data_IF_267125688701
#
_entry.id   IF_267125688701
#
_cell.length_a   1.000
_cell.length_b   1.000
_cell.length_c   1.000
_cell.angle_alpha   90.00
_cell.angle_beta   90.00
_cell.angle_gamma   90.00
#
_symmetry.space_group_name_H-M   'P 1'
#
loop_
_entity.id
_entity.type
_entity.pdbx_description
1 polymer ?
#
# COMPACT_ATOMS: atom_id res chain seq x y z
N UNK A 1 48.90 35.56 -2.56
CA UNK A 1 48.06 34.22 -1.24
C UNK A 1 46.14 34.51 -1.24
N UNK A 2 46.33 36.06 -0.60
CA UNK A 2 45.03 36.10 0.14
C UNK A 2 44.16 35.57 -1.01
N UNK A 3 44.24 36.28 -2.07
CA UNK A 3 43.18 36.22 -3.27
C UNK A 3 43.27 35.09 -4.41
N UNK A 4 44.16 34.39 -3.96
CA UNK A 4 44.20 32.83 -4.52
C UNK A 4 43.18 31.87 -3.67
N UNK A 5 43.34 32.38 -2.42
CA UNK A 5 42.50 31.27 -1.56
C UNK A 5 40.87 31.90 -1.49
N UNK A 6 40.70 33.35 -1.63
CA UNK A 6 39.31 33.65 -1.82
C UNK A 6 38.71 32.84 -2.81
N UNK A 7 39.39 33.26 -4.00
CA UNK A 7 38.97 32.76 -5.55
C UNK A 7 38.49 31.06 -5.21
N UNK A 8 39.74 30.13 -5.00
CA UNK A 8 39.36 28.91 -4.84
C UNK A 8 38.27 28.61 -3.27
N UNK A 9 38.14 29.00 -2.83
CA UNK A 9 37.42 29.47 -1.93
C UNK A 9 35.37 29.49 -2.21
N UNK A 10 35.64 30.79 -2.91
CA UNK A 10 34.08 31.14 -3.78
C UNK A 10 33.93 29.64 -4.78
N UNK A 11 34.85 29.44 -6.02
CA UNK A 11 34.83 28.32 -6.48
C UNK A 11 34.30 26.62 -6.02
N UNK A 12 34.27 26.35 -5.10
CA UNK A 12 34.36 25.25 -4.10
C UNK A 12 33.22 25.53 -3.93
N UNK A 13 32.79 26.69 -3.22
CA UNK A 13 31.18 26.71 -2.80
C UNK A 13 30.41 26.55 -4.29
N UNK A 14 30.65 27.09 -5.08
CA UNK A 14 30.02 27.58 -6.49
C UNK A 14 29.44 25.64 -6.93
N UNK A 15 30.40 25.22 -6.42
CA UNK A 15 30.60 23.59 -7.04
C UNK A 15 29.67 23.08 -6.14
N UNK A 16 29.97 23.26 -4.58
CA UNK A 16 29.02 22.86 -3.52
C UNK A 16 27.64 22.60 -4.48
N UNK A 17 26.64 23.90 -4.71
CA UNK A 17 25.64 24.34 -4.64
C UNK A 17 25.39 23.87 -5.75
N UNK A 18 25.98 23.91 -7.07
CA UNK A 18 26.11 23.11 -8.26
C UNK A 18 25.78 21.31 -7.78
N UNK A 19 26.30 20.81 -7.11
CA UNK A 19 25.98 19.53 -6.28
C UNK A 19 24.98 19.08 -6.15
N UNK A 20 24.42 20.32 -5.32
CA UNK A 20 23.53 20.10 -3.89
C UNK A 20 21.75 20.17 -5.22
N UNK A 21 21.87 20.88 -5.86
CA UNK A 21 21.61 21.38 -7.46
C UNK A 21 20.63 20.39 -7.89
N UNK A 22 21.88 19.65 -8.63
CA UNK A 22 22.13 18.71 -9.68
C UNK A 22 21.63 16.95 -8.70
N UNK A 23 22.16 17.00 -7.53
CA UNK A 23 21.81 15.72 -6.89
C UNK A 23 20.63 15.94 -6.06
N UNK A 24 19.75 16.35 -5.98
CA UNK A 24 18.39 16.78 -6.10
C UNK A 24 17.30 16.32 -7.24
N UNK A 25 17.88 16.43 -8.07
CA UNK A 25 17.64 15.88 -9.35
C UNK A 25 17.91 14.34 -9.58
N UNK A 26 18.58 13.58 -8.71
CA UNK A 26 18.21 12.17 -8.20
C UNK A 26 16.95 12.12 -7.53
N UNK A 27 15.99 11.66 -8.54
CA UNK A 27 14.86 11.54 -7.58
C UNK A 27 15.30 10.85 -6.05
N UNK A 28 15.21 11.39 -4.98
CA UNK A 28 15.17 10.61 -3.87
C UNK A 28 13.14 10.22 -4.16
N UNK A 29 13.74 8.85 -4.54
CA UNK A 29 12.30 8.22 -4.52
C UNK A 29 12.08 7.90 -3.56
N UNK A 30 10.46 8.48 -3.47
CA UNK A 30 9.66 8.48 -2.23
C UNK A 30 9.78 7.36 -2.38
N UNK A 31 10.10 6.36 -1.39
CA UNK A 31 10.57 5.24 -0.47
C UNK A 31 9.25 4.70 -0.92
N UNK A 32 9.00 3.73 -1.50
CA UNK A 32 7.41 3.06 -1.75
C UNK A 32 6.50 2.86 -0.66
N UNK A 33 6.85 2.96 0.47
CA UNK A 33 6.32 2.87 1.87
C UNK A 33 5.62 4.47 2.03
N UNK A 34 6.08 5.66 1.79
CA UNK A 34 5.77 6.87 2.22
C UNK A 34 4.61 7.33 0.81
N UNK A 35 4.18 6.74 0.43
CA UNK A 35 3.21 7.33 -0.69
C UNK A 35 1.64 6.74 -0.37
N UNK A 36 0.73 7.17 0.48
CA UNK A 36 0.03 6.64 0.63
C UNK A 36 -1.14 6.10 -0.30
N UNK A 37 -1.07 5.66 -1.39
CA UNK A 37 -1.44 4.89 -2.30
C UNK A 37 -0.27 3.61 -3.02
N UNK A 38 0.65 3.19 -2.66
CA UNK A 38 1.63 2.75 -2.64
C UNK A 38 1.38 1.92 -4.02
N UNK A 39 1.66 2.91 -5.07
CA UNK A 39 1.17 2.79 -6.51
C UNK A 39 2.76 2.20 -7.36
N UNK A 40 3.58 2.17 -6.24
CA UNK A 40 4.45 1.79 -6.81
C UNK A 40 5.61 0.54 -5.52
N UNK A 41 4.57 -0.52 -4.93
CA UNK A 41 4.97 -1.28 -4.51
C UNK A 41 5.67 -2.74 -5.28
N UNK A 42 6.62 -2.95 -5.37
CA UNK A 42 7.47 -4.48 -6.41
C UNK A 42 6.60 -5.40 -5.72
N UNK A 43 5.62 -5.89 -6.82
CA UNK A 43 5.35 -7.31 -6.77
C UNK A 43 6.42 -8.06 -8.25
N UNK A 44 6.58 -9.03 -8.03
CA UNK A 44 7.21 -10.28 -8.90
C UNK A 44 6.68 -9.95 -9.97
N UNK A 45 5.72 -9.25 -11.05
CA UNK A 45 5.20 -9.62 -12.11
C UNK A 45 5.31 -10.33 -13.08
N UNK A 46 5.80 -10.36 -14.44
CA UNK A 46 6.31 -11.31 -15.16
C UNK A 46 7.20 -12.34 -14.63
N UNK A 47 8.24 -11.80 -13.70
CA UNK A 47 9.61 -12.58 -13.29
C UNK A 47 9.18 -13.45 -11.99
N UNK A 48 7.95 -13.57 -11.91
CA UNK A 48 7.75 -14.75 -11.02
C UNK A 48 8.91 -16.08 -10.62
N UNK A 49 9.39 -16.30 -9.71
CA UNK A 49 10.10 -17.89 -9.53
C UNK A 49 9.86 -18.66 -8.33
N UNK A 50 9.16 -19.76 -8.92
CA UNK A 50 8.81 -20.12 -7.77
C UNK A 50 9.97 -20.43 -6.04
N UNK A 51 9.42 -20.59 -4.97
CA UNK A 51 10.61 -20.22 -3.51
C UNK A 51 10.13 -21.78 -2.68
N UNK A 52 9.12 -22.04 -2.87
CA UNK A 52 9.35 -23.07 -2.59
C UNK A 52 8.13 -24.08 -2.16
N UNK A 53 7.68 -25.27 -0.82
CA UNK A 53 6.55 -25.91 -1.16
C UNK A 53 5.36 -25.71 -0.94
N UNK A 54 5.13 -24.07 -0.68
CA UNK A 54 3.78 -23.19 -0.31
C UNK A 54 3.75 -22.27 -1.38
N UNK A 55 4.50 -22.43 -2.42
CA UNK A 55 4.40 -21.34 -3.55
C UNK A 55 2.66 -21.63 -4.58
N UNK A 56 2.29 -20.72 -4.89
CA UNK A 56 0.90 -20.97 -5.08
C UNK A 56 -0.11 -21.79 -4.31
N UNK A 57 -0.22 -22.14 -3.30
CA UNK A 57 -1.34 -22.17 -2.50
C UNK A 57 -1.89 -21.61 -2.03
N UNK A 58 -3.39 -22.17 -3.08
CA UNK A 58 -4.23 -21.06 -2.56
C UNK A 58 -5.51 -21.88 -1.78
N UNK A 59 -5.80 -21.07 -0.67
CA UNK A 59 -7.50 -21.45 0.00
C UNK A 59 -8.51 -21.34 -1.14
N UNK A 60 -8.92 -22.84 -1.23
CA UNK A 60 -10.17 -22.39 -1.79
C UNK A 60 -11.41 -21.88 -0.51
N UNK A 61 -12.00 -21.32 -1.41
CA UNK A 61 -13.31 -20.19 -0.15
C UNK A 61 -14.44 -20.72 -1.11
N UNK A 62 -15.62 -21.52 0.34
CA UNK A 62 -16.66 -21.74 -0.20
C UNK A 62 -17.89 -20.64 -0.90
N UNK A 63 -16.92 -19.35 -1.31
CA UNK A 63 -17.71 -17.94 -1.29
C UNK A 63 -17.15 -17.96 -3.18
N UNK A 64 -18.58 -17.19 -4.14
CA UNK A 64 -18.25 -17.01 -5.16
C UNK A 64 -17.64 -15.48 -5.55
N UNK A 65 -17.09 -15.04 -4.40
CA UNK A 65 -16.74 -13.43 -4.27
C UNK A 65 -15.62 -13.12 -4.20
N UNK A 66 -14.58 -14.35 -3.85
CA UNK A 66 -13.26 -14.41 -3.66
C UNK A 66 -12.65 -15.43 -3.76
N UNK A 67 -11.67 -15.62 -4.44
CA UNK A 67 -10.79 -16.57 -4.74
C UNK A 67 -9.06 -16.88 -3.36
N UNK A 68 -9.26 -16.12 -2.20
CA UNK A 68 -8.56 -16.82 -1.43
C UNK A 68 -9.07 -15.63 0.18
N UNK A 69 -10.19 -15.32 0.30
CA UNK A 69 -10.74 -14.89 1.41
C UNK A 69 -12.17 -15.30 1.77
N UNK A 70 -12.26 -15.43 2.83
CA UNK A 70 -13.96 -15.68 2.95
C UNK A 70 -14.05 -14.02 3.46
N UNK A 71 -15.92 -13.81 2.97
CA UNK A 71 -16.03 -12.73 3.18
C UNK A 71 -17.78 -12.79 3.63
N UNK A 72 -17.67 -12.08 4.56
CA UNK A 72 -19.43 -12.19 4.97
C UNK A 72 -20.15 -11.47 3.92
N UNK A 73 -21.96 -11.55 4.39
CA UNK A 73 -22.79 -10.68 3.47
C UNK A 73 -22.90 -9.02 3.85
N UNK A 74 -22.80 -8.09 3.36
CA UNK A 74 -22.43 -7.05 3.03
C UNK A 74 -23.47 -6.15 3.76
N UNK A 75 -22.96 -5.88 4.50
CA UNK A 75 -24.07 -5.56 6.02
C UNK A 75 -23.66 -3.90 5.44
N UNK A 76 -25.12 -3.16 6.08
CA UNK A 76 -25.03 -1.52 6.02
C UNK A 76 -23.91 -0.75 7.05
N UNK A 77 -23.55 0.13 6.78
CA UNK A 77 -22.50 1.07 7.31
C UNK A 77 -23.24 1.43 8.87
N UNK A 78 -22.66 1.79 9.43
CA UNK A 78 -22.85 2.30 10.76
C UNK A 78 -23.36 3.91 10.44
N UNK A 79 -22.29 4.76 9.46
CA UNK A 79 -21.93 5.63 9.41
C UNK A 79 -21.43 6.03 8.22
N UNK A 80 -20.72 6.87 7.29
CA UNK A 80 -20.17 7.06 6.12
C UNK A 80 -19.08 6.24 5.27
N UNK A 81 -19.31 6.16 4.07
CA UNK A 81 -18.50 5.78 3.46
C UNK A 81 -17.05 5.92 3.72
N UNK A 82 -15.72 4.29 4.30
CA UNK A 82 -14.85 4.97 4.38
C UNK A 82 -14.16 5.41 2.92
N UNK A 83 -13.21 6.73 2.64
CA UNK A 83 -12.84 7.77 1.32
C UNK A 83 -10.93 7.55 2.52
N UNK A 84 -10.15 7.58 1.20
CA UNK A 84 -8.76 6.86 1.64
C UNK A 84 -8.79 8.57 1.74
N UNK A 85 -7.78 8.77 2.57
CA UNK A 85 -7.30 10.34 2.82
C UNK A 85 -6.47 10.64 4.33
N UNK A 86 -5.64 11.88 4.36
CA UNK A 86 -4.95 11.84 5.59
C UNK A 86 -6.13 11.85 6.95
N UNK A 87 -7.47 11.99 7.18
CA UNK A 87 -7.72 12.62 8.03
C UNK A 87 -8.61 10.29 7.89
N UNK A 88 -8.40 9.54 7.48
CA UNK A 88 -8.88 8.50 7.51
C UNK A 88 -8.18 7.02 7.58
N UNK A 89 -7.56 7.26 9.08
CA UNK A 89 -6.97 6.27 9.90
C UNK A 89 -7.31 4.83 10.08
N UNK A 90 -8.56 5.12 9.80
CA UNK A 90 -9.42 3.45 10.28
C UNK A 90 -10.33 3.06 9.23
N UNK A 91 -10.09 1.82 8.37
CA UNK A 91 -11.23 1.92 7.10
C UNK A 91 -12.39 1.09 7.64
N UNK A 92 -12.24 0.45 8.79
CA UNK A 92 -12.97 0.00 9.60
C UNK A 92 -14.15 0.72 10.59
N UNK A 93 -13.83 1.78 10.63
CA UNK A 93 -14.60 2.86 11.73
C UNK A 93 -15.83 2.59 11.77
N UNK A 94 -16.24 2.67 10.48
CA UNK A 94 -18.12 2.62 10.62
C UNK A 94 -18.66 1.04 10.28
N UNK A 95 -17.91 0.14 10.79
CA UNK A 95 -18.20 -1.10 9.93
C UNK A 95 -19.41 -1.31 11.47
N UNK A 96 -20.30 -2.60 10.82
CA UNK A 96 -20.72 -3.27 11.55
C UNK A 96 -19.96 -4.52 12.43
N UNK A 97 -19.74 -5.04 13.94
CA UNK A 97 -18.56 -5.92 14.08
C UNK A 97 -20.10 -6.80 15.13
N UNK A 98 -20.22 -7.64 14.31
CA UNK A 98 -21.27 -9.23 14.65
C UNK A 98 -20.43 -10.47 14.23
N UNK A 99 -20.86 -11.77 15.67
CA UNK A 99 -20.53 -13.00 15.32
C UNK A 99 -21.12 -13.30 13.89
N UNK A 100 -22.50 -13.10 13.38
CA UNK A 100 -22.54 -13.03 12.01
C UNK A 100 -21.08 -12.63 11.01
N UNK A 101 -20.60 -11.93 11.30
CA UNK A 101 -19.29 -11.70 9.87
C UNK A 101 -18.30 -12.21 10.72
N UNK A 102 -18.00 -13.57 10.97
CA UNK A 102 -17.07 -14.29 11.27
C UNK A 102 -15.96 -14.99 10.28
N UNK A 103 -16.84 -15.16 9.24
CA UNK A 103 -15.51 -15.38 7.72
C UNK A 103 -14.90 -14.34 7.51
N UNK A 104 -14.99 -12.92 7.77
CA UNK A 104 -14.14 -12.06 7.32
C UNK A 104 -12.60 -12.44 7.97
N UNK A 105 -11.69 -11.87 7.36
CA UNK A 105 -10.59 -11.35 7.88
C UNK A 105 -10.07 -10.68 8.67
N UNK A 106 -11.21 -9.81 9.10
CA UNK A 106 -10.42 -8.69 9.92
C UNK A 106 -12.00 -8.66 11.61
N UNK A 107 -11.18 -8.74 12.78
CA UNK A 107 -12.20 -8.69 13.78
C UNK A 107 -11.78 -7.16 14.94
N UNK A 108 -12.58 -7.19 15.61
CA UNK A 108 -12.53 -6.20 17.02
C UNK A 108 -12.68 -7.22 18.25
N UNK A 109 -12.58 -6.23 19.09
CA UNK A 109 -13.01 -6.52 20.30
C UNK A 109 -14.31 -7.06 20.66
N UNK A 110 -15.44 -6.66 19.64
CA UNK A 110 -16.98 -6.48 19.33
C UNK A 110 -17.28 -7.73 18.37
N UNK A 111 -16.46 -8.59 18.20
CA UNK A 111 -16.40 -9.54 17.24
C UNK A 111 -16.00 -9.12 15.63
N UNK A 112 -16.31 -9.77 14.92
CA UNK A 112 -15.81 -10.08 13.43
C UNK A 112 -16.40 -8.92 12.33
N UNK A 113 -15.84 -7.98 11.53
CA UNK A 113 -16.24 -7.22 10.81
C UNK A 113 -17.33 -7.37 9.72
N UNK A 114 -18.20 -6.77 9.62
CA UNK A 114 -18.48 -6.92 8.29
C UNK A 114 -18.00 -5.85 7.08
N UNK A 115 -16.85 -6.41 6.25
CA UNK A 115 -16.63 -5.37 5.34
C UNK A 115 -17.15 -5.30 4.16
N UNK A 116 -17.38 -4.04 3.70
CA UNK A 116 -18.10 -4.11 2.09
C UNK A 116 -17.22 -4.41 1.06
N UNK A 117 -17.85 -4.58 -0.31
CA UNK A 117 -16.92 -5.02 -1.20
C UNK A 117 -16.10 -3.88 -1.90
N UNK A 118 -16.25 -2.71 -1.47
CA UNK A 118 -14.90 -1.43 -2.49
C UNK A 118 -13.87 -1.43 -0.84
N UNK A 119 -14.26 -1.59 0.53
CA UNK A 119 -13.25 -1.46 1.12
C UNK A 119 -12.46 -3.08 0.82
N UNK A 120 -12.91 -4.16 0.71
CA UNK A 120 -11.79 -5.58 0.18
C UNK A 120 -11.30 -4.99 -1.08
N UNK A 121 -11.84 -4.70 -1.65
CA UNK A 121 -10.88 -4.00 -2.86
C UNK A 121 -10.07 -3.20 -2.80
N UNK A 122 -10.56 -2.17 -1.96
CA UNK A 122 -9.21 -1.40 -1.64
C UNK A 122 -7.99 -1.82 -0.99
N UNK A 123 -8.17 -2.97 -0.28
CA UNK A 123 -7.44 -3.29 0.65
C UNK A 123 -6.54 -4.50 0.05
N UNK A 124 -7.30 -4.56 -1.16
CA UNK A 124 -6.79 -6.36 -2.00
C UNK A 124 -5.81 -4.98 -3.18
N UNK A 125 -6.46 -4.23 -3.25
CA UNK A 125 -5.36 -3.19 -4.33
C UNK A 125 -4.57 -1.94 -3.84
N UNK A 126 -4.19 -2.44 -2.24
CA UNK A 126 -3.34 -1.58 -2.00
C UNK A 126 -1.84 -2.12 -1.91
N UNK A 127 -1.12 -1.06 -1.89
CA UNK A 127 0.72 -1.59 -2.07
C UNK A 127 0.77 -2.43 -3.15
N UNK A 128 0.12 -1.72 -4.34
CA UNK A 128 0.49 -2.37 -6.31
C UNK A 128 0.00 -3.41 -6.35
N UNK A 129 -0.16 -4.52 -5.10
CA UNK A 129 -0.70 -5.44 -5.07
C UNK A 129 -2.51 -5.96 -5.81
N UNK A 130 -1.98 -7.27 -6.94
CA UNK A 130 -3.43 -7.34 -7.52
C UNK A 130 -3.96 -6.21 -8.58
N UNK A 131 -3.12 -4.88 -8.73
CA UNK A 131 -3.52 -4.00 -9.61
C UNK A 131 -3.26 -4.20 -11.48
N UNK A 132 -2.57 -5.22 -11.62
CA UNK A 132 -2.37 -6.01 -12.76
C UNK A 132 -3.06 -7.40 -13.04
N UNK A 133 -3.73 -7.89 -14.11
CA UNK A 133 -3.85 -9.58 -14.04
C UNK A 133 -2.45 -10.07 -13.40
N UNK A 134 -2.73 -10.90 -12.57
CA UNK A 134 -2.20 -12.23 -12.39
C UNK A 134 -1.51 -13.12 -13.46
N UNK A 135 -0.99 -13.05 -14.51
CA UNK A 135 -0.39 -14.07 -15.63
C UNK A 135 -0.40 -15.20 -15.02
N UNK A 136 -1.33 -15.75 -14.53
CA UNK A 136 -1.74 -17.20 -13.64
C UNK A 136 -2.68 -17.74 -13.52
#
# INVERSE_FOLDING_TARGET
MKTAFLLTGLVLILVANLVMVYSSLSPRGMEGFTSYFLENAGGAGKQYKAIGSFDDVRVSTDNNVSSWRYTDPDEPLLGPEFVPGPDSLFIFRDNQAKPGCCSASYSSDMGCICTTPQQRKFINTRGGNRTMEDGV
#
